data_IF_905310992067
#
_entry.id   IF_905310992067
#
_cell.length_a   1.000
_cell.length_b   1.000
_cell.length_c   1.000
_cell.angle_alpha   90.00
_cell.angle_beta   90.00
_cell.angle_gamma   90.00
#
_symmetry.space_group_name_H-M   'P 1'
#
loop_
_entity.id
_entity.type
_entity.pdbx_description
1 polymer ?
#
# COMPACT_ATOMS: atom_id res chain seq x y z
N UNK A 1 5.54 -15.31 -9.51
CA UNK A 1 5.49 -14.37 -8.48
C UNK A 1 4.44 -14.55 -8.27
N UNK A 2 3.80 -14.83 -6.98
CA UNK A 2 2.27 -14.24 -6.16
C UNK A 2 2.23 -13.27 -5.59
N UNK A 3 1.36 -12.16 -5.98
CA UNK A 3 0.66 -11.11 -5.05
C UNK A 3 -0.46 -11.24 -4.68
N UNK A 4 -0.58 -11.49 -3.39
CA UNK A 4 -1.64 -11.03 -2.89
C UNK A 4 -2.51 -9.49 -2.71
N UNK A 5 -4.20 -9.49 -3.56
CA UNK A 5 -4.67 -8.33 -3.20
C UNK A 5 -5.67 -8.60 -2.21
N UNK A 6 -5.25 -7.79 -1.11
CA UNK A 6 -5.93 -7.94 -0.08
C UNK A 6 -7.78 -6.99 0.06
N UNK A 7 -9.10 -7.38 0.02
CA UNK A 7 -10.15 -6.80 -0.28
C UNK A 7 -11.29 -7.81 -0.52
N UNK A 8 -12.28 -7.36 -0.16
CA UNK A 8 -13.49 -8.17 -0.68
C UNK A 8 -13.93 -7.80 -2.00
N UNK A 9 -13.15 -8.33 -3.11
CA UNK A 9 -13.45 -8.66 -4.20
C UNK A 9 -15.08 -8.20 -4.92
N UNK A 10 -15.00 -7.52 -5.80
CA UNK A 10 -16.70 -7.36 -6.08
C UNK A 10 -16.42 -6.35 -7.67
N UNK A 11 -16.80 -7.81 -8.41
CA UNK A 11 -16.79 -6.93 -10.38
C UNK A 11 -17.58 -5.48 -10.38
N UNK A 12 -18.41 -5.35 -9.66
CA UNK A 12 -19.13 -3.91 -10.22
C UNK A 12 -18.51 -2.41 -9.35
N UNK A 13 -17.30 -3.26 -8.54
CA UNK A 13 -16.60 -1.75 -7.93
C UNK A 13 -15.39 -1.57 -9.17
N UNK A 14 -15.60 -0.49 -9.63
CA UNK A 14 -14.74 -0.01 -10.44
C UNK A 14 -13.43 -0.07 -10.41
N UNK A 15 -13.01 0.29 -8.78
CA UNK A 15 -11.59 0.56 -8.42
C UNK A 15 -10.82 -0.97 -8.46
N UNK A 16 -11.66 -1.63 -7.98
CA UNK A 16 -11.68 -3.28 -8.41
C UNK A 16 -10.70 -3.81 -9.13
N UNK A 17 -11.49 -3.20 -10.56
CA UNK A 17 -11.17 -3.76 -12.00
C UNK A 17 -9.81 -3.35 -12.13
N UNK A 18 -9.87 -1.95 -11.50
CA UNK A 18 -8.68 -1.19 -12.31
C UNK A 18 -7.50 -1.41 -11.67
N UNK A 19 -7.35 -2.20 -10.14
CA UNK A 19 -6.28 -3.14 -9.24
C UNK A 19 -5.89 -3.96 -10.26
N UNK A 20 -7.52 -5.01 -11.07
CA UNK A 20 -6.98 -6.14 -11.92
C UNK A 20 -5.90 -6.11 -12.97
N UNK A 21 -6.29 -4.36 -13.84
CA UNK A 21 -5.65 -4.25 -15.13
C UNK A 21 -4.23 -3.51 -14.58
N UNK A 22 -3.89 -2.60 -13.58
CA UNK A 22 -2.44 -2.36 -13.48
C UNK A 22 -1.78 -3.42 -13.34
N UNK A 23 -1.83 -4.20 -12.22
CA UNK A 23 -1.09 -5.34 -12.54
C UNK A 23 -0.61 -5.98 -13.96
N UNK A 24 -1.49 -6.29 -14.82
CA UNK A 24 -1.56 -6.11 -15.68
C UNK A 24 -0.35 -5.86 -16.69
N UNK A 25 -1.15 -4.36 -16.50
CA UNK A 25 0.01 -3.75 -17.03
C UNK A 25 1.70 -3.51 -16.64
N UNK A 26 1.91 -3.79 -15.67
CA UNK A 26 2.91 -4.24 -15.12
C UNK A 26 3.49 -5.74 -15.92
N UNK A 27 3.31 -6.83 -16.13
CA UNK A 27 3.67 -8.04 -16.75
C UNK A 27 4.41 -8.12 -17.92
N UNK A 28 4.42 -7.41 -19.05
CA UNK A 28 5.37 -6.98 -19.60
C UNK A 28 7.13 -6.34 -19.37
N UNK A 29 6.73 -5.84 -18.42
CA UNK A 29 7.87 -4.57 -17.85
C UNK A 29 8.56 -5.93 -16.91
N UNK A 30 8.12 -7.15 -16.63
CA UNK A 30 9.02 -8.31 -15.76
C UNK A 30 9.24 -9.48 -16.96
N UNK A 31 10.06 -9.92 -16.58
CA UNK A 31 10.90 -11.14 -17.34
C UNK A 31 10.09 -12.67 -16.65
N UNK A 32 9.47 -12.68 -15.13
CA UNK A 32 8.99 -12.96 -14.34
C UNK A 32 7.28 -12.82 -14.44
N UNK A 33 6.60 -14.17 -14.72
CA UNK A 33 5.24 -14.49 -14.68
C UNK A 33 4.24 -13.59 -13.43
N UNK A 34 3.62 -12.80 -13.40
CA UNK A 34 2.95 -12.06 -11.97
C UNK A 34 1.75 -12.36 -11.76
N UNK A 35 1.28 -13.63 -10.85
CA UNK A 35 -0.13 -13.91 -10.60
C UNK A 35 -0.82 -13.18 -9.15
N UNK A 36 -1.59 -12.87 -9.47
CA UNK A 36 -2.60 -12.34 -8.57
C UNK A 36 -3.65 -13.07 -7.84
N UNK A 37 -3.97 -12.58 -6.86
CA UNK A 37 -4.70 -13.08 -5.82
C UNK A 37 -5.68 -12.31 -4.72
N UNK A 38 -7.24 -12.34 -5.03
CA UNK A 38 -7.42 -11.83 -4.25
C UNK A 38 -7.96 -12.64 -2.83
N UNK A 39 -8.08 -12.01 -1.66
CA UNK A 39 -7.90 -12.55 -0.48
C UNK A 39 -9.05 -11.50 0.20
N UNK A 40 -9.85 -12.63 0.72
CA UNK A 40 -11.21 -11.78 1.01
C UNK A 40 -10.68 -11.24 2.73
N UNK A 41 -11.89 -10.59 3.00
CA UNK A 41 -11.86 -10.26 4.44
C UNK A 41 -11.42 -11.38 5.25
N UNK A 42 -12.96 -12.43 4.78
CA UNK A 42 -13.26 -13.20 5.26
C UNK A 42 -12.33 -14.06 6.16
N UNK A 43 -11.52 -14.92 4.73
CA UNK A 43 -10.50 -15.43 4.94
C UNK A 43 -8.79 -15.17 5.95
N UNK A 44 -8.91 -13.85 5.85
CA UNK A 44 -7.74 -13.24 7.09
C UNK A 44 -8.27 -13.36 8.15
N UNK A 45 -9.45 -13.44 8.52
CA UNK A 45 -9.91 -13.61 10.07
C UNK A 45 -10.18 -14.77 10.49
N UNK A 46 -9.77 -15.55 9.80
CA UNK A 46 -9.41 -16.74 10.01
C UNK A 46 -7.84 -17.41 10.45
N UNK A 47 -7.20 -17.22 9.12
CA UNK A 47 -5.94 -17.27 9.50
C UNK A 47 -4.95 -16.22 8.85
N UNK A 48 -4.07 -15.20 9.61
CA UNK A 48 -3.21 -13.84 8.72
C UNK A 48 -2.53 -14.79 7.99
N UNK A 49 -1.61 -14.96 8.95
CA UNK A 49 -0.10 -15.63 8.66
C UNK A 49 0.09 -17.22 7.79
N UNK A 50 -0.63 -18.00 7.85
CA UNK A 50 -1.01 -19.38 6.92
C UNK A 50 -1.58 -18.80 5.68
N UNK A 51 -2.22 -17.61 5.96
CA UNK A 51 -2.71 -17.22 4.48
C UNK A 51 -1.42 -16.36 3.42
N UNK A 52 -0.88 -15.30 4.30
CA UNK A 52 0.18 -14.31 3.68
C UNK A 52 1.45 -14.60 3.60
N UNK A 53 1.88 -15.75 4.32
CA UNK A 53 3.03 -16.42 3.91
C UNK A 53 3.22 -17.31 2.49
N UNK A 54 2.73 -17.27 1.71
CA UNK A 54 2.19 -17.78 0.18
C UNK A 54 2.77 -17.00 -0.60
N UNK A 55 2.58 -15.68 -0.27
CA UNK A 55 2.73 -14.30 -1.43
C UNK A 55 4.17 -13.48 -0.99
N UNK A 56 4.84 -12.92 -1.96
CA UNK A 56 6.24 -12.59 -2.45
C UNK A 56 5.54 -10.62 -1.66
N UNK A 57 4.68 -10.65 -2.05
CA UNK A 57 4.14 -9.17 -1.88
C UNK A 57 2.58 -8.90 -1.66
N UNK A 58 2.06 -7.95 -0.90
CA UNK A 58 1.29 -7.37 -0.48
C UNK A 58 0.55 -6.48 -1.13
N UNK A 59 -0.76 -6.07 -1.91
CA UNK A 59 -1.41 -5.06 -2.17
C UNK A 59 -2.55 -4.50 -1.50
N UNK A 60 -2.86 -3.53 -1.08
CA UNK A 60 -4.05 -3.60 -0.27
C UNK A 60 -5.47 -2.54 -0.76
N UNK A 61 -6.53 -3.38 -1.17
CA UNK A 61 -7.48 -2.85 -2.58
C UNK A 61 -8.37 -1.53 -1.48
N UNK A 62 -8.80 -0.85 -1.72
CA UNK A 62 -10.00 -0.27 -1.39
C UNK A 62 -10.93 -1.23 -1.21
N UNK A 63 -11.53 -0.48 -0.29
CA UNK A 63 -12.60 -1.60 0.30
C UNK A 63 -14.28 -0.90 -0.50
N UNK A 64 -15.18 -1.89 -0.25
CA UNK A 64 -15.68 -2.32 1.28
C UNK A 64 -15.29 -2.72 1.26
N UNK A 65 -15.01 -3.39 3.08
CA UNK A 65 -14.96 -4.61 3.57
C UNK A 65 -15.45 -5.24 4.83
N UNK A 66 -16.17 -6.31 4.27
CA UNK A 66 -17.10 -7.32 5.02
C UNK A 66 -16.18 -7.22 6.79
N UNK A 67 -14.88 -7.88 6.99
CA UNK A 67 -14.53 -7.38 8.14
C UNK A 67 -13.36 -6.80 8.06
N UNK A 68 -13.09 -5.43 8.13
CA UNK A 68 -12.15 -4.40 8.93
C UNK A 68 -11.27 -4.32 9.47
N UNK A 69 -11.74 -5.00 10.67
CA UNK A 69 -10.45 -5.51 11.62
C UNK A 69 -9.66 -7.03 11.61
N UNK A 70 -10.68 -7.59 10.41
CA UNK A 70 -9.38 -8.67 9.97
C UNK A 70 -8.27 -8.23 8.87
N UNK A 71 -8.69 -7.12 8.27
CA UNK A 71 -7.65 -6.08 7.16
C UNK A 71 -6.71 -5.70 8.26
N UNK A 72 -6.79 -4.71 9.21
CA UNK A 72 -6.41 -4.28 10.35
C UNK A 72 -5.14 -5.13 10.90
N UNK A 73 -5.86 -6.46 11.25
CA UNK A 73 -5.38 -7.38 11.91
C UNK A 73 -3.78 -7.78 10.64
N UNK A 74 -4.35 -8.20 9.43
CA UNK A 74 -3.29 -8.07 8.60
C UNK A 74 -2.29 -7.04 8.11
N UNK A 75 -2.93 -5.99 8.41
CA UNK A 75 -1.59 -4.67 8.09
C UNK A 75 -0.86 -5.07 9.61
N UNK A 76 -0.77 -5.31 10.31
CA UNK A 76 0.08 -5.31 12.03
C UNK A 76 1.06 -6.63 11.47
N UNK A 77 0.40 -7.64 11.07
CA UNK A 77 1.02 -9.17 10.58
C UNK A 77 2.06 -8.82 9.14
N UNK A 78 1.84 -7.93 7.94
CA UNK A 78 2.85 -7.65 7.27
C UNK A 78 3.47 -6.79 7.63
N UNK A 79 3.63 -6.02 8.32
CA UNK A 79 4.50 -4.75 9.15
C UNK A 79 5.23 -5.77 9.89
N UNK A 80 5.09 -6.41 11.11
CA UNK A 80 5.52 -7.25 12.03
C UNK A 80 6.45 -8.39 10.93
N UNK A 81 6.11 -8.93 10.37
CA UNK A 81 6.67 -10.08 9.44
C UNK A 81 7.48 -9.60 7.88
N UNK A 82 7.70 -8.07 8.46
CA UNK A 82 8.31 -7.13 7.07
C UNK A 82 8.02 -8.00 5.66
N UNK A 83 6.41 -8.27 5.54
CA UNK A 83 6.19 -8.35 3.84
C UNK A 83 5.97 -7.19 2.96
N UNK A 84 6.68 -7.21 1.69
CA UNK A 84 6.64 -6.10 0.83
C UNK A 84 4.91 -5.71 0.52
N UNK A 85 4.92 -4.23 0.98
CA UNK A 85 3.31 -4.14 1.10
C UNK A 85 3.35 -2.46 0.30
N UNK A 86 2.21 -2.19 -0.10
CA UNK A 86 1.54 -1.06 -0.54
C UNK A 86 -0.11 -0.99 -0.38
N UNK A 87 -0.39 0.14 0.11
CA UNK A 87 -1.31 0.56 0.42
C UNK A 87 -1.52 2.14 -0.09
N UNK A 88 -3.06 2.49 -1.06
CA UNK A 88 -3.36 3.28 -1.53
C UNK A 88 -4.44 4.21 -1.24
N UNK A 89 -4.16 5.20 -1.16
CA UNK A 89 -6.24 6.13 -1.53
C UNK A 89 -6.75 5.79 -0.22
N UNK A 90 -7.73 5.55 0.48
CA UNK A 90 -8.50 5.57 1.20
C UNK A 90 -7.99 4.40 2.31
N UNK A 91 -6.85 3.36 1.79
CA UNK A 91 -6.67 2.76 2.79
C UNK A 91 -5.03 2.94 3.82
N UNK A 92 -4.81 4.48 3.11
CA UNK A 92 -4.23 5.25 3.90
C UNK A 92 -4.18 5.25 5.40
N UNK A 93 -5.47 5.58 5.77
CA UNK A 93 -6.48 5.51 7.16
C UNK A 93 -6.31 4.15 7.92
N UNK A 94 -6.10 2.90 7.41
CA UNK A 94 -5.60 1.71 7.86
C UNK A 94 -4.35 1.72 8.25
N UNK A 95 -3.45 2.57 7.69
CA UNK A 95 -1.99 1.43 7.81
C UNK A 95 -2.11 2.76 9.12
N UNK A 96 -2.19 3.95 8.96
CA UNK A 96 -2.39 5.02 10.55
C UNK A 96 -2.73 4.54 11.72
N UNK A 97 -3.61 3.55 11.17
CA UNK A 97 -4.45 3.29 12.28
C UNK A 97 -3.55 2.03 13.07
N UNK A 98 -2.92 1.15 12.04
CA UNK A 98 -1.90 0.14 12.70
C UNK A 98 -0.94 0.80 13.25
N UNK A 99 -0.03 1.39 12.93
CA UNK A 99 0.76 2.87 13.18
C UNK A 99 0.40 3.52 14.82
N UNK A 100 -0.59 3.99 14.82
CA UNK A 100 -0.86 4.66 16.14
C UNK A 100 -0.84 3.48 17.41
N UNK A 101 -1.91 2.72 17.09
CA UNK A 101 -2.29 1.50 17.77
C UNK A 101 -1.12 0.86 18.09
N UNK A 102 -0.05 0.14 17.51
CA UNK A 102 1.02 -1.06 17.55
C UNK A 102 2.16 -0.14 17.45
N UNK A 103 2.84 0.89 17.13
CA UNK A 103 3.70 1.28 17.35
C UNK A 103 3.93 2.62 17.80
N UNK A 104 2.72 3.38 18.31
CA UNK A 104 3.02 4.38 19.11
C UNK A 104 2.24 4.20 20.62
N UNK A 105 1.44 2.98 20.31
CA UNK A 105 0.78 2.16 21.98
C UNK A 105 -0.85 3.45 22.23
N UNK A 106 -0.52 4.14 21.20
CA UNK A 106 -2.06 5.39 21.19
C UNK A 106 -3.06 4.42 20.61
N UNK A 107 -4.28 3.71 21.73
CA UNK A 107 -5.09 2.55 20.84
C UNK A 107 -6.17 3.91 20.19
N UNK A 108 -6.33 3.92 18.92
CA UNK A 108 -6.63 4.33 17.87
C UNK A 108 -8.34 4.65 18.56
N UNK A 109 -9.23 5.78 18.05
CA UNK A 109 -10.58 5.93 18.32
C UNK A 109 -10.78 4.87 16.77
N UNK A 110 -12.20 3.67 17.15
CA UNK A 110 -12.30 2.56 15.93
C UNK A 110 -12.28 3.30 14.94
N UNK A 111 -12.13 2.63 13.64
CA UNK A 111 -12.19 2.87 12.81
C UNK A 111 -13.50 3.60 12.21
N UNK A 112 -13.53 4.31 11.10
CA UNK A 112 -15.00 5.05 10.91
C UNK A 112 -14.99 4.12 9.73
N UNK A 113 -15.34 2.62 9.81
CA UNK A 113 -15.70 1.90 8.86
C UNK A 113 -16.31 2.29 7.38
N UNK A 114 -17.55 2.78 8.62
CA UNK A 114 -18.79 3.19 7.98
C UNK A 114 -18.43 4.67 7.31
N UNK A 115 -17.92 5.24 7.06
CA UNK A 115 -17.19 6.58 6.15
C UNK A 115 -16.77 6.04 4.86
N UNK A 116 -16.42 4.33 4.64
CA UNK A 116 -16.21 3.77 3.51
C UNK A 116 -17.81 3.58 2.71
N UNK A 117 -18.52 3.64 3.62
CA UNK A 117 -20.02 3.60 2.99
C UNK A 117 -20.60 4.80 2.89
N UNK A 118 -20.10 5.62 2.71
CA UNK A 118 -20.87 6.58 2.53
C UNK A 118 -21.49 6.95 0.74
N UNK A 119 -22.62 6.35 1.00
CA UNK A 119 -23.67 7.04 0.19
C UNK A 119 -23.75 8.21 0.16
N UNK A 120 -22.96 9.50 -0.18
CA UNK A 120 -23.09 10.76 -0.21
C UNK A 120 -22.04 10.90 -1.79
N UNK A 121 -23.91 11.14 -2.60
CA UNK A 121 -23.89 11.63 -4.13
C UNK A 121 -23.11 12.90 -3.88
N UNK A 122 -22.52 13.43 -3.72
CA UNK A 122 -21.99 14.50 -4.14
C UNK A 122 -20.01 13.91 -4.94
N UNK A 123 -19.37 14.02 -6.51
CA UNK A 123 -18.93 13.74 -7.49
C UNK A 123 -17.69 13.83 -6.05
N UNK A 124 -16.99 12.94 -5.66
CA UNK A 124 -15.66 12.33 -5.42
C UNK A 124 -14.72 12.94 -6.67
N UNK A 125 -14.64 14.78 -6.39
CA UNK A 125 -13.75 15.28 -7.09
C UNK A 125 -12.17 14.64 -6.68
N UNK A 126 -11.95 13.83 -8.22
CA UNK A 126 -10.47 13.23 -8.00
C UNK A 126 -9.99 14.59 -8.48
N UNK A 127 -8.94 14.84 -7.19
CA UNK A 127 -7.96 16.18 -7.41
C UNK A 127 -6.97 15.82 -8.35
N UNK A 128 -5.80 16.03 -9.28
CA UNK A 128 -4.62 16.07 -9.34
C UNK A 128 -4.05 16.93 -8.30
N UNK A 129 -2.91 16.36 -8.01
CA UNK A 129 -1.90 17.49 -6.84
C UNK A 129 -0.43 16.81 -7.51
N UNK A 130 0.08 17.94 -7.29
CA UNK A 130 2.03 17.92 -7.83
C UNK A 130 2.70 17.32 -6.00
N UNK A 131 2.88 16.55 -6.44
CA UNK A 131 3.61 15.70 -5.29
C UNK A 131 5.02 15.42 -5.34
N UNK A 132 5.58 16.22 -4.12
CA UNK A 132 6.85 16.17 -3.66
C UNK A 132 7.72 14.90 -3.35
N UNK A 133 8.58 14.49 -3.66
CA UNK A 133 9.13 13.08 -2.63
C UNK A 133 10.17 13.35 -2.15
N UNK A 134 10.73 13.15 -1.25
CA UNK A 134 11.95 13.10 -0.24
C UNK A 134 12.94 11.88 -1.07
N UNK A 135 14.06 13.27 -1.47
CA UNK A 135 15.01 11.88 -1.87
C UNK A 135 16.03 11.22 -0.94
N UNK A 136 16.14 9.62 -1.13
CA UNK A 136 16.51 8.75 -0.17
C UNK A 136 15.36 8.29 0.12
N UNK A 137 14.39 8.34 -0.12
CA UNK A 137 12.76 7.55 0.03
C UNK A 137 12.29 6.37 -0.63
N UNK A 138 12.35 5.24 -0.68
CA UNK A 138 11.77 4.31 -1.00
C UNK A 138 11.07 4.78 -2.31
N UNK A 139 10.08 5.84 -2.21
CA UNK A 139 8.93 6.27 -2.94
C UNK A 139 9.96 6.88 -4.53
N UNK A 140 11.19 7.92 -3.52
CA UNK A 140 11.66 8.20 -4.80
C UNK A 140 12.25 7.51 -5.65
N UNK A 141 12.94 6.61 -4.60
CA UNK A 141 13.78 5.61 -5.40
C UNK A 141 12.74 4.38 -6.83
N UNK A 142 11.37 4.46 -6.82
CA UNK A 142 10.48 3.77 -7.14
C UNK A 142 10.00 4.75 -8.38
N UNK A 143 10.22 6.37 -8.10
CA UNK A 143 9.95 7.44 -9.22
C UNK A 143 10.65 7.89 -9.96
N UNK A 144 12.56 7.30 -10.04
CA UNK A 144 13.55 8.03 -10.05
C UNK A 144 13.59 9.80 -10.54
N UNK A 145 12.38 10.10 -9.70
CA UNK A 145 12.55 11.67 -9.67
C UNK A 145 11.59 12.32 -8.44
N UNK A 146 12.02 13.68 -8.58
CA UNK A 146 11.66 14.07 -6.97
C UNK A 146 9.96 14.52 -7.53
N UNK A 147 8.89 14.84 -8.24
CA UNK A 147 7.99 15.21 -8.29
C UNK A 147 7.02 14.29 -9.45
N UNK A 148 6.05 14.12 -9.03
CA UNK A 148 5.13 13.55 -10.27
C UNK A 148 3.43 14.32 -9.66
N UNK A 149 2.15 14.23 -11.26
CA UNK A 149 1.28 14.69 -10.62
C UNK A 149 0.24 13.47 -10.64
N UNK A 150 -0.27 13.36 -9.31
CA UNK A 150 -0.43 11.93 -8.68
C UNK A 150 -2.66 12.32 -8.23
N UNK A 151 -3.52 11.28 -8.27
CA UNK A 151 -4.64 11.77 -8.17
C UNK A 151 -5.06 11.01 -7.05
N UNK A 152 -5.65 11.91 -6.25
CA UNK A 152 -6.65 11.38 -4.72
C UNK A 152 -7.88 12.03 -4.94
N UNK A 153 -8.29 11.43 -4.02
CA UNK A 153 -9.83 12.32 -3.36
C UNK A 153 -9.99 12.18 -1.86
N UNK A 154 -8.27 12.35 -1.52
CA UNK A 154 -8.62 12.06 0.00
C UNK A 154 -7.79 13.59 0.79
N UNK A 155 -8.64 14.35 1.81
CA UNK A 155 -7.56 15.41 1.76
C UNK A 155 -7.86 15.38 3.79
N UNK A 156 -7.67 14.41 3.97
CA UNK A 156 -7.22 13.68 5.44
C UNK A 156 -5.63 15.00 6.01
N UNK A 157 -5.56 15.04 7.29
CA UNK A 157 -4.58 15.68 7.25
C UNK A 157 -4.26 15.28 8.67
N UNK A 158 -2.62 14.76 8.97
CA UNK A 158 -2.51 14.17 10.80
C UNK A 158 -2.19 15.49 11.56
N UNK A 159 -2.23 15.38 12.94
CA UNK A 159 -2.26 16.66 13.60
C UNK A 159 -0.77 16.43 13.66
N UNK A 160 -0.01 17.56 13.52
CA UNK A 160 1.26 17.38 13.63
C UNK A 160 2.37 17.14 14.68
N UNK A 161 1.13 16.69 15.91
CA UNK A 161 2.34 15.98 17.42
C UNK A 161 2.47 14.78 17.00
N UNK A 162 1.01 14.35 16.59
CA UNK A 162 0.87 12.65 16.22
C UNK A 162 2.17 12.21 14.78
N UNK A 163 2.15 13.32 13.82
CA UNK A 163 2.99 12.89 12.95
C UNK A 163 4.48 13.25 13.64
N UNK A 164 4.93 13.81 14.45
CA UNK A 164 6.00 13.70 15.12
C UNK A 164 6.82 12.43 15.83
N UNK A 165 5.44 12.03 16.53
CA UNK A 165 5.88 11.17 17.45
C UNK A 165 5.81 9.54 16.64
N UNK A 166 5.07 9.49 15.35
CA UNK A 166 5.26 8.78 14.07
C UNK A 166 7.12 8.91 13.64
N UNK A 167 7.40 9.85 13.51
CA UNK A 167 8.51 10.20 12.97
C UNK A 167 9.67 9.90 13.33
N UNK A 168 9.54 10.04 14.97
CA UNK A 168 10.55 9.50 16.04
C UNK A 168 10.05 7.89 16.20
N UNK A 169 9.37 7.26 15.56
CA UNK A 169 9.07 5.52 15.60
C UNK A 169 10.01 4.46 14.38
N UNK A 170 10.35 5.80 13.21
CA UNK A 170 10.70 5.40 12.37
C UNK A 170 9.77 5.61 10.82
N UNK A 171 8.47 6.33 10.81
CA UNK A 171 7.83 6.56 10.01
C UNK A 171 8.20 8.00 9.26
N UNK A 172 8.92 7.68 7.96
CA UNK A 172 8.89 8.80 6.85
C UNK A 172 7.76 9.05 6.48
N UNK A 173 7.40 10.65 6.06
CA UNK A 173 6.31 10.93 5.65
C UNK A 173 7.43 11.47 4.52
N UNK A 174 7.31 10.67 3.45
CA UNK A 174 8.55 10.96 2.49
C UNK A 174 7.56 11.60 1.00
N UNK A 175 6.67 12.09 1.28
CA UNK A 175 6.07 12.89 0.23
C UNK A 175 4.85 14.06 1.12
N UNK A 176 4.79 15.05 -0.12
CA UNK A 176 3.66 16.07 0.45
C UNK A 176 3.40 17.52 -0.97
N UNK A 177 2.31 17.56 -0.99
CA UNK A 177 1.70 19.04 -1.98
C UNK A 177 2.80 20.16 -1.73
N UNK A 178 2.03 20.97 -2.81
CA UNK A 178 2.74 22.52 -3.01
C UNK A 178 2.25 23.01 -1.78
N UNK A 179 1.25 22.64 -0.79
CA UNK A 179 0.59 23.34 0.71
C UNK A 179 1.86 22.59 2.06
N UNK A 180 2.57 21.32 1.71
CA UNK A 180 3.31 21.29 2.66
C UNK A 180 2.03 19.80 3.17
N UNK A 181 1.42 19.31 2.65
CA UNK A 181 0.16 18.25 3.37
C UNK A 181 1.07 17.09 2.94
N UNK A 182 0.88 16.17 3.88
CA UNK A 182 1.51 15.28 3.90
C UNK A 182 0.57 14.24 2.51
N UNK A 183 1.57 13.61 1.59
CA UNK A 183 0.82 12.34 0.58
C UNK A 183 1.37 11.31 0.73
N UNK A 184 2.36 10.67 1.50
CA UNK A 184 2.30 9.87 1.37
C UNK A 184 3.28 9.44 2.55
N UNK A 185 3.66 7.99 3.09
CA UNK A 185 4.39 7.15 4.15
C UNK A 185 5.09 6.04 3.34
N UNK A 186 6.46 5.85 4.04
CA UNK A 186 6.74 4.67 4.36
C UNK A 186 7.69 4.51 6.12
N UNK A 187 7.63 3.04 6.06
CA UNK A 187 7.83 2.32 7.49
C UNK A 187 9.18 2.05 7.35
N UNK A 188 10.31 2.88 8.01
CA UNK A 188 11.86 2.87 7.76
C UNK A 188 11.98 1.35 8.29
N UNK A 189 11.53 0.76 9.30
CA UNK A 189 12.25 -0.09 9.65
C UNK A 189 11.81 -1.83 8.79
N UNK A 190 10.79 -1.52 7.77
CA UNK A 190 10.87 -1.98 6.91
C UNK A 190 11.38 -2.44 5.61
N UNK A 191 11.85 -3.54 4.74
CA UNK A 191 12.23 -3.27 3.30
C UNK A 191 11.45 -3.20 2.61
N UNK A 192 10.20 -3.13 2.53
CA UNK A 192 8.74 -2.10 1.37
C UNK A 192 7.66 -2.23 2.08
N UNK A 193 7.67 -0.35 2.31
CA UNK A 193 6.43 -0.86 3.80
C UNK A 193 5.65 0.60 3.00
N UNK A 194 4.64 0.95 1.87
CA UNK A 194 4.74 2.63 1.62
C UNK A 194 2.99 2.51 1.28
N UNK A 195 3.08 3.98 1.81
CA UNK A 195 1.40 4.08 1.91
C UNK A 195 0.96 5.41 1.07
N UNK A 196 0.11 5.67 0.51
CA UNK A 196 0.34 6.88 -0.11
C UNK A 196 -1.49 7.02 -0.17
N UNK A 197 -1.59 8.56 -0.03
CA UNK A 197 -2.99 9.16 0.19
C UNK A 197 -3.69 9.71 -1.60
N UNK A 198 -2.49 9.48 -2.23
CA UNK A 198 -2.75 9.03 -3.86
C UNK A 198 -2.86 7.38 -4.58
N UNK A 199 -4.22 7.50 -5.77
CA UNK A 199 -4.33 6.19 -5.97
C UNK A 199 -3.64 6.05 -7.70
N UNK A 200 -2.71 5.23 -7.16
CA UNK A 200 -1.74 5.01 -8.80
C UNK A 200 -2.78 4.20 -9.89
N UNK A 201 -4.24 3.67 -9.13
CA UNK A 201 -4.67 2.72 -10.31
C UNK A 201 -5.34 3.83 -11.26
N UNK A 202 -5.13 5.29 -11.09
CA UNK A 202 -6.21 6.18 -12.14
C UNK A 202 -4.67 6.58 -12.93
N UNK A 203 -3.66 6.89 -13.04
CA UNK A 203 -1.60 7.11 -13.45
C UNK A 203 -1.93 5.87 -14.18
N UNK A 204 -2.01 4.31 -13.86
CA UNK A 204 -1.22 3.35 -14.25
C UNK A 204 -1.66 2.70 -15.85
N UNK A 205 -1.05 2.78 -17.16
CA UNK A 205 -0.97 2.41 -17.69
C UNK A 205 0.01 1.49 -18.34
N UNK A 206 -0.50 0.65 -19.90
CA UNK A 206 0.35 -0.58 -19.86
C UNK A 206 1.61 -0.16 -20.09
N UNK A 207 1.88 1.13 -21.64
CA UNK A 207 2.91 1.53 -22.08
C UNK A 207 4.09 2.18 -20.75
N UNK A 208 2.72 2.92 -19.92
CA UNK A 208 3.71 3.31 -18.65
C UNK A 208 2.93 2.89 -17.12
N UNK A 209 3.43 1.61 -16.83
CA UNK A 209 3.01 1.33 -15.44
C UNK A 209 3.61 2.27 -14.11
N UNK A 210 2.78 2.31 -13.18
CA UNK A 210 2.74 3.07 -12.00
C UNK A 210 3.62 3.23 -11.55
N UNK A 211 4.89 3.84 -10.93
CA UNK A 211 6.15 3.36 -10.13
C UNK A 211 5.54 2.74 -9.36
N UNK A 212 5.18 3.13 -7.97
CA UNK A 212 4.65 2.38 -6.87
C UNK A 212 4.65 0.42 -7.12
N UNK A 213 4.02 0.38 -8.35
CA UNK A 213 3.09 -0.86 -8.37
C UNK A 213 4.63 -1.37 -8.85
N UNK A 214 5.15 -0.77 -9.73
CA UNK A 214 6.66 -1.68 -10.47
C UNK A 214 7.50 -1.85 -9.42
N UNK A 215 7.96 -0.25 -8.76
CA UNK A 215 8.27 -0.68 -7.12
C UNK A 215 8.20 -2.18 -6.44
N UNK A 216 6.44 -1.92 -6.11
CA UNK A 216 6.40 -3.41 -5.41
C UNK A 216 6.77 -4.57 -5.99
N UNK A 217 6.74 -4.78 -7.20
CA UNK A 217 7.19 -5.91 -7.53
C UNK A 217 8.52 -6.08 -8.06
N UNK A 218 9.76 -5.24 -8.67
CA UNK A 218 10.78 -5.25 -8.17
C UNK A 218 11.47 -5.36 -7.22
N UNK A 219 10.52 -5.22 -5.97
CA UNK A 219 11.16 -5.08 -4.62
C UNK A 219 11.07 -6.59 -4.06
N UNK A 220 10.16 -7.76 -4.17
CA UNK A 220 9.70 -8.79 -4.40
C UNK A 220 10.50 -9.55 -5.24
N UNK A 221 10.60 -9.20 -6.19
CA UNK A 221 12.05 -10.17 -7.01
C UNK A 221 12.97 -10.65 -6.64
N UNK A 222 13.51 -9.15 -6.36
CA UNK A 222 14.91 -8.87 -5.39
C UNK A 222 15.14 -9.68 -4.36
N UNK A 223 14.35 -9.52 -3.29
CA UNK A 223 14.17 -10.80 -2.29
C UNK A 223 14.21 -11.93 -2.17
N UNK A 224 13.11 -12.50 -3.63
CA UNK A 224 13.42 -13.72 -3.83
C UNK A 224 14.54 -14.11 -4.46
N UNK A 225 15.00 -13.43 -5.10
CA UNK A 225 16.54 -13.85 -5.54
C UNK A 225 17.39 -14.08 -4.37
N UNK A 226 17.39 -12.79 -3.77
CA UNK A 226 18.30 -12.91 -2.85
C UNK A 226 18.44 -14.33 -1.79
N UNK A 227 17.03 -14.55 -1.48
CA UNK A 227 16.69 -15.85 -0.43
C UNK A 227 17.43 -16.94 -1.22
N UNK A 228 17.04 -17.34 -2.43
CA UNK A 228 17.35 -18.61 -3.40
C UNK A 228 19.18 -18.67 -3.51
N UNK A 229 19.75 -16.98 -3.65
CA UNK A 229 21.29 -17.68 -3.49
C UNK A 229 21.67 -17.37 -2.38
N UNK A 230 20.97 -17.62 -1.32
CA UNK A 230 21.82 -17.76 -0.01
C UNK A 230 21.81 -19.28 0.54
N UNK A 231 20.38 -19.77 0.07
CA UNK A 231 20.11 -20.98 0.10
C UNK A 231 20.88 -22.10 -0.56
N UNK A 232 21.02 -22.03 -1.63
CA UNK A 232 22.73 -22.64 -2.74
C UNK A 232 23.94 -22.70 -2.04
N UNK A 233 24.09 -21.19 -1.13
CA UNK A 233 25.80 -20.91 -0.85
C UNK A 233 25.63 -21.65 0.61
N UNK A 234 24.69 -22.23 1.43
CA UNK A 234 24.89 -23.13 2.37
C UNK A 234 24.26 -24.53 1.66
N UNK A 235 24.64 -24.68 1.35
CA UNK A 235 24.51 -26.00 0.54
C UNK A 235 25.94 -26.70 -0.33
N UNK A 236 26.70 -25.83 -0.25
CA UNK A 236 28.12 -25.95 -1.27
C UNK A 236 29.16 -26.57 -0.31
#
# INVERSE_FOLDING_TARGET
MNIAIIGDYNFKIKSHNQTNAVFRHCEDHFEIGINTFWINSSELKENVDDTLKKYSAVYLANGPYKHPYAILKAIKHIREANIPFLATDKTYKFVLIDLFEHVIGFRAIKPDVDAQNEKLNIHNLVEQKLVYFDEGSQIFDCYGRRTSFEYTSEAFQIDPNFAHNLKEKGVNFSGSDDQQFIQSMEYGNNSFFISTMFSPLLSSTVAMPHPLLTGLIHFAVETKKKATEVDLAHVG
#
